data_IF_707124384790
#
_entry.id   IF_707124384790
#
_cell.length_a   1.000
_cell.length_b   1.000
_cell.length_c   1.000
_cell.angle_alpha   90.00
_cell.angle_beta   90.00
_cell.angle_gamma   90.00
#
_symmetry.space_group_name_H-M   'P 1'
#
loop_
_entity.id
_entity.type
_entity.pdbx_description
1 polymer ?
#
# COMPACT_ATOMS: atom_id res chain seq x y z
N UNK A 1 -12.47 -9.22 -13.06
CA UNK A 1 -11.81 -9.08 -12.04
C UNK A 1 -11.13 -7.61 -11.61
N UNK A 2 -10.93 -7.15 -10.29
CA UNK A 2 -10.85 -5.60 -10.01
C UNK A 2 -9.29 -5.46 -10.32
N UNK A 3 -9.26 -4.47 -10.54
CA UNK A 3 -7.59 -3.95 -10.78
C UNK A 3 -7.13 -3.55 -9.45
N UNK A 4 -6.16 -3.50 -9.05
CA UNK A 4 -5.72 -3.38 -7.95
C UNK A 4 -5.24 -2.05 -7.64
N UNK A 5 -4.85 -1.09 -9.18
CA UNK A 5 -4.43 -0.18 -9.15
C UNK A 5 -5.91 1.03 -9.09
N UNK A 6 -7.00 0.17 -9.32
CA UNK A 6 -8.32 1.20 -8.94
C UNK A 6 -8.34 1.36 -7.69
N UNK A 7 -8.19 0.43 -6.90
CA UNK A 7 -8.08 1.79 -5.23
C UNK A 7 -7.40 2.66 -5.07
N UNK A 8 -6.22 2.96 -5.94
CA UNK A 8 -5.46 4.26 -5.79
C UNK A 8 -5.83 5.03 -6.89
N UNK A 9 -6.53 5.17 -7.21
CA UNK A 9 -7.32 5.74 -8.07
C UNK A 9 -8.71 6.08 -7.43
N UNK A 10 -9.43 5.55 -6.79
CA UNK A 10 -10.45 5.41 -5.97
C UNK A 10 -9.80 6.67 -4.07
N UNK A 11 -8.42 6.26 -4.19
CA UNK A 11 -7.93 6.95 -2.68
C UNK A 11 -7.46 8.41 -3.21
N UNK A 12 -7.11 8.74 -4.72
CA UNK A 12 -7.35 10.16 -5.08
C UNK A 12 -8.82 11.01 -5.14
N UNK A 13 -9.51 10.76 -5.53
CA UNK A 13 -10.54 10.86 -5.70
C UNK A 13 -11.56 11.40 -4.54
N UNK A 14 -11.07 10.39 -3.56
CA UNK A 14 -11.54 10.60 -2.00
C UNK A 14 -11.00 11.74 -1.32
N UNK A 15 -9.37 12.52 -1.62
CA UNK A 15 -8.59 13.09 -1.13
C UNK A 15 -9.06 14.76 -1.80
N UNK A 16 -9.38 14.46 -3.42
CA UNK A 16 -9.97 15.40 -4.08
C UNK A 16 -11.57 16.40 -3.80
N UNK A 17 -12.36 15.52 -2.91
CA UNK A 17 -13.62 15.71 -2.88
C UNK A 17 -13.93 15.65 -1.54
N UNK A 18 -12.77 15.26 -0.63
CA UNK A 18 -12.61 15.47 0.76
C UNK A 18 -11.49 16.41 1.60
N UNK A 19 -12.03 17.59 1.28
CA UNK A 19 -11.29 18.85 1.54
C UNK A 19 -11.09 19.26 3.44
N UNK A 20 -12.28 18.63 3.68
CA UNK A 20 -12.20 18.65 5.29
C UNK A 20 -12.82 17.91 5.99
N UNK A 21 -12.87 16.42 5.11
CA UNK A 21 -13.43 15.02 5.66
C UNK A 21 -13.08 14.44 6.32
N UNK A 22 -12.27 14.19 7.59
CA UNK A 22 -11.67 13.16 7.71
C UNK A 22 -12.17 11.46 7.58
N UNK A 23 -13.29 11.22 7.60
CA UNK A 23 -13.53 9.45 7.16
C UNK A 23 -12.96 9.13 5.43
N UNK A 24 -12.96 10.32 4.47
CA UNK A 24 -12.59 10.71 3.05
C UNK A 24 -11.31 10.24 3.27
N UNK A 25 -10.36 11.25 4.25
CA UNK A 25 -9.00 11.27 4.05
C UNK A 25 -8.33 9.46 5.10
N UNK A 26 -9.36 9.31 5.76
CA UNK A 26 -9.09 7.81 6.20
C UNK A 26 -9.21 7.02 5.29
N UNK A 27 -10.31 6.77 4.84
CA UNK A 27 -10.52 6.18 3.78
C UNK A 27 -9.58 6.16 2.77
N UNK A 28 -9.27 7.10 2.53
CA UNK A 28 -8.53 7.52 1.00
C UNK A 28 -7.31 6.57 1.08
N UNK A 29 -6.89 6.60 2.63
CA UNK A 29 -5.24 5.96 2.86
C UNK A 29 -5.41 4.56 3.15
N UNK A 30 -6.29 4.28 3.35
CA UNK A 30 -6.88 2.56 3.41
C UNK A 30 -6.27 2.05 2.12
N UNK A 31 -7.80 2.80 0.94
CA UNK A 31 -7.69 2.09 -0.17
C UNK A 31 -5.92 2.32 -0.88
N UNK A 32 -5.72 3.15 -0.90
CA UNK A 32 -3.76 3.65 -1.14
C UNK A 32 -2.96 2.55 -0.60
N UNK A 33 -3.13 2.12 0.74
CA UNK A 33 -2.43 1.03 1.00
C UNK A 33 -3.06 -0.03 0.64
N UNK A 34 -4.03 -1.00 0.17
CA UNK A 34 -5.09 -1.99 -0.27
C UNK A 34 -4.39 -1.70 -1.73
N UNK A 35 -4.60 -0.83 -2.57
CA UNK A 35 -3.98 -0.93 -3.83
C UNK A 35 -2.39 -1.02 -4.07
N UNK A 36 -1.66 -0.53 -3.27
CA UNK A 36 -0.14 -1.32 -3.60
C UNK A 36 0.41 -2.27 -2.45
N UNK A 37 -0.29 -2.90 -1.86
CA UNK A 37 -0.28 -4.27 -1.26
C UNK A 37 -0.73 -5.21 -2.30
N UNK A 38 -2.06 -4.98 -2.98
CA UNK A 38 -2.41 -6.17 -3.98
C UNK A 38 -1.17 -6.27 -5.53
N UNK A 39 -1.30 -5.03 -5.85
CA UNK A 39 -0.36 -4.67 -6.92
C UNK A 39 1.13 -5.65 -6.45
N UNK A 40 1.69 -5.05 -5.27
CA UNK A 40 2.92 -6.17 -5.01
C UNK A 40 2.87 -7.42 -4.80
N UNK A 41 1.92 -7.54 -4.48
CA UNK A 41 1.39 -9.43 -4.24
C UNK A 41 1.21 -10.15 -5.61
N UNK A 42 0.37 -9.48 -5.95
CA UNK A 42 0.19 -10.11 -7.65
C UNK A 42 1.02 -10.34 -8.20
N UNK A 43 2.39 -8.69 -8.05
CA UNK A 43 3.55 -8.83 -9.67
C UNK A 43 4.60 -9.89 -8.36
N UNK A 44 4.57 -10.12 -7.37
CA UNK A 44 5.55 -11.19 -6.76
C UNK A 44 4.96 -12.53 -7.03
N UNK A 45 3.65 -12.69 -6.66
CA UNK A 45 3.37 -14.17 -6.94
C UNK A 45 3.63 -14.73 -8.46
N UNK A 46 3.40 -14.01 -9.66
CA UNK A 46 3.32 -13.74 -10.82
C UNK A 46 4.89 -13.84 -11.10
N UNK A 47 6.10 -13.49 -10.64
CA UNK A 47 7.47 -13.53 -10.91
C UNK A 47 7.85 -14.68 -10.72
N UNK A 48 7.67 -14.69 -8.95
CA UNK A 48 8.08 -16.21 -8.23
C UNK A 48 7.21 -17.30 -8.97
N UNK A 49 6.52 -17.19 -9.81
CA UNK A 49 5.89 -18.42 -10.62
C UNK A 49 5.33 -19.97 -9.44
N UNK A 50 4.90 -19.29 -7.79
CA UNK A 50 4.97 -20.53 -7.14
C UNK A 50 3.64 -20.18 -6.61
N UNK A 51 2.81 -21.42 -6.28
CA UNK A 51 1.59 -21.23 -5.57
C UNK A 51 1.64 -21.07 -4.19
N UNK A 52 2.82 -21.35 -3.48
CA UNK A 52 2.75 -21.39 -2.45
C UNK A 52 3.46 -20.12 -2.04
N UNK A 53 3.00 -19.08 -2.47
CA UNK A 53 3.32 -17.23 -2.21
C UNK A 53 2.02 -17.41 -2.27
N UNK A 54 0.34 -18.05 -2.15
CA UNK A 54 -0.45 -17.49 -2.62
C UNK A 54 -1.27 -17.43 -0.98
N UNK A 55 -0.92 -17.98 -0.28
CA UNK A 55 -0.57 -18.18 1.05
C UNK A 55 0.16 -17.18 1.62
N UNK A 56 1.15 -16.90 1.79
CA UNK A 56 2.15 -16.07 2.34
C UNK A 56 1.56 -14.74 2.47
N UNK A 57 0.73 -14.53 0.96
CA UNK A 57 0.32 -12.99 0.56
C UNK A 57 -0.77 -12.43 0.72
N UNK A 58 -1.68 -13.88 1.75
CA UNK A 58 -2.73 -13.49 2.68
C UNK A 58 -2.51 -13.02 3.77
N UNK A 59 -1.06 -12.93 4.43
CA UNK A 59 -0.38 -12.05 5.57
C UNK A 59 0.08 -10.89 5.49
N UNK A 60 -0.23 -9.88 5.44
CA UNK A 60 0.18 -8.17 5.38
C UNK A 60 1.70 -8.34 5.66
N UNK A 61 1.45 -8.78 7.20
CA UNK A 61 3.28 -9.07 7.46
C UNK A 61 3.96 -9.99 7.26
N UNK A 62 3.77 -11.29 7.07
CA UNK A 62 4.19 -12.62 6.72
C UNK A 62 4.85 -11.83 5.15
N UNK A 63 4.47 -11.50 4.30
CA UNK A 63 4.67 -10.63 2.88
C UNK A 63 5.38 -9.57 3.16
N UNK A 64 5.38 -8.59 3.73
CA UNK A 64 6.02 -7.79 4.28
C UNK A 64 7.29 -7.96 4.83
N UNK A 65 7.49 -8.91 5.67
CA UNK A 65 9.08 -9.68 6.26
C UNK A 65 9.81 -10.50 5.20
N UNK A 66 9.32 -11.08 4.48
CA UNK A 66 10.02 -11.57 3.60
C UNK A 66 10.42 -10.94 2.80
N UNK A 67 9.97 -9.22 2.32
CA UNK A 67 10.28 -9.02 1.37
C UNK A 67 11.86 -7.93 1.85
N UNK A 68 11.65 -7.76 3.05
CA UNK A 68 12.39 -6.75 4.23
C UNK A 68 13.85 -7.61 4.48
N UNK A 69 13.58 -8.69 4.16
CA UNK A 69 14.64 -10.11 4.49
C UNK A 69 14.78 -10.60 2.88
N UNK A 70 14.36 -10.08 2.12
CA UNK A 70 15.49 -10.22 0.81
C UNK A 70 16.83 -9.10 0.12
N UNK A 71 17.34 -10.13 -0.31
CA UNK A 71 18.68 -9.92 -0.69
C UNK A 71 19.16 -8.75 -1.75
N UNK A 72 17.77 -9.05 -2.72
CA UNK A 72 17.70 -7.48 -3.52
C UNK A 72 17.22 -6.70 -3.04
N UNK A 73 17.70 -5.67 -3.18
CA UNK A 73 17.79 -4.30 -2.87
C UNK A 73 16.27 -3.71 -3.17
N UNK A 74 16.19 -3.98 -4.46
CA UNK A 74 14.37 -3.84 -4.63
C UNK A 74 13.42 -4.11 -3.77
N UNK A 75 13.52 -5.45 -3.69
CA UNK A 75 12.19 -6.29 -3.10
C UNK A 75 12.49 -5.72 -1.35
N UNK A 76 13.68 -5.53 -0.82
CA UNK A 76 14.09 -4.72 0.61
C UNK A 76 13.39 -3.19 0.90
N UNK A 77 14.11 -2.51 -0.14
CA UNK A 77 13.41 -1.57 -0.47
C UNK A 77 11.96 -1.20 -0.20
N UNK A 78 11.36 -2.21 -1.29
CA UNK A 78 9.70 -2.28 -1.34
C UNK A 78 9.24 -2.50 -0.07
N UNK A 79 9.31 -3.55 0.76
CA UNK A 79 8.86 -4.14 2.29
C UNK A 79 8.96 -3.21 2.94
N UNK A 80 9.98 -2.74 3.33
CA UNK A 80 10.19 -0.96 3.97
C UNK A 80 9.22 0.01 3.86
N UNK A 81 9.10 -0.03 2.43
CA UNK A 81 7.75 1.11 1.67
C UNK A 81 6.42 0.82 2.48
N UNK A 82 6.11 -0.49 1.97
CA UNK A 82 4.71 -1.21 2.40
C UNK A 82 4.62 -1.28 3.88
N UNK A 83 5.65 -1.26 4.54
CA UNK A 83 5.47 -1.28 6.07
C UNK A 83 5.49 -0.04 6.51
N UNK A 84 5.97 1.14 6.13
CA UNK A 84 5.49 1.97 6.62
C UNK A 84 4.45 2.49 5.99
N UNK A 85 3.49 2.68 5.02
CA UNK A 85 2.47 2.81 4.16
C UNK A 85 1.28 1.89 5.30
N UNK A 86 1.90 1.04 6.17
CA UNK A 86 0.97 0.05 6.81
C UNK A 86 0.78 0.36 7.96
N UNK A 87 1.65 1.55 8.69
CA UNK A 87 1.69 2.19 9.87
C UNK A 87 0.42 3.44 9.47
N UNK A 88 0.54 4.23 8.47
CA UNK A 88 0.11 5.43 8.21
C UNK A 88 -1.60 4.72 8.14
N UNK A 89 -1.64 3.84 7.69
CA UNK A 89 -3.19 2.59 7.13
C UNK A 89 -3.69 2.31 8.64
N UNK A 90 -2.97 1.63 9.45
CA UNK A 90 -3.01 1.63 11.08
C UNK A 90 -3.53 2.78 11.50
N UNK A 91 -3.02 3.79 11.54
CA UNK A 91 -3.31 5.02 12.07
C UNK A 91 -4.52 5.65 12.07
N UNK A 92 -4.59 5.55 10.68
CA UNK A 92 -5.91 6.27 9.87
C UNK A 92 -7.17 5.41 10.41
N UNK A 93 -6.95 3.74 10.62
CA UNK A 93 -7.90 3.11 10.20
C UNK A 93 -8.79 2.94 12.25
N UNK A 94 -7.65 3.08 12.97
CA UNK A 94 -7.83 2.58 14.28
C UNK A 94 -7.40 3.96 15.67
N UNK A 95 -6.63 4.93 15.31
CA UNK A 95 -6.43 5.45 15.72
C UNK A 95 -7.72 7.07 15.69
N UNK A 96 -9.06 6.54 16.44
CA UNK A 96 -10.25 7.27 16.38
C UNK A 96 -9.95 8.68 16.74
N UNK A 97 -9.11 8.75 18.12
CA UNK A 97 -8.70 9.77 18.62
C UNK A 97 -7.87 10.62 17.99
N UNK A 98 -6.49 10.49 17.27
CA UNK A 98 -5.94 11.10 16.30
C UNK A 98 -6.45 11.94 15.66
N UNK A 99 -6.53 13.33 15.02
CA UNK A 99 -6.91 13.83 14.06
C UNK A 99 -5.83 13.99 12.91
N UNK A 100 -6.98 13.12 11.06
CA UNK A 100 -6.03 12.65 10.37
C UNK A 100 -6.20 14.12 9.72
N UNK A 101 -5.02 14.44 9.20
CA UNK A 101 -5.45 16.09 7.98
C UNK A 101 -5.13 15.25 6.58
N UNK A 102 -5.90 16.50 6.05
CA UNK A 102 -5.49 16.29 4.35
C UNK A 102 -3.99 15.94 3.65
N UNK A 103 -2.91 17.01 4.76
CA UNK A 103 -1.72 16.43 4.53
C UNK A 103 -1.01 15.11 4.72
N UNK A 104 -1.88 14.84 5.92
CA UNK A 104 -1.39 13.13 5.77
C UNK A 104 -1.64 12.35 5.52
N UNK A 105 -3.03 12.20 4.59
CA UNK A 105 -3.68 11.79 3.62
C UNK A 105 -2.93 11.86 2.48
N UNK A 106 -2.22 13.60 1.99
CA UNK A 106 -1.36 13.37 0.99
C UNK A 106 -0.18 12.87 0.52
N UNK A 107 0.48 12.86 1.76
CA UNK A 107 1.87 11.99 2.01
C UNK A 107 1.50 10.53 2.28
N UNK A 108 0.96 9.94 2.45
CA UNK A 108 0.54 8.50 2.31
C UNK A 108 0.07 8.11 0.92
N UNK A 109 -0.48 8.88 0.13
CA UNK A 109 -0.92 8.84 -1.56
C UNK A 109 0.05 9.03 -2.20
N UNK A 110 0.71 9.94 -1.91
CA UNK A 110 2.25 10.25 -2.64
C UNK A 110 3.18 9.37 -2.19
N UNK A 111 3.17 8.15 -1.29
CA UNK A 111 4.46 7.29 -0.76
C UNK A 111 3.44 6.37 -1.54
N UNK A 112 2.60 5.96 -1.14
CA UNK A 112 1.85 4.74 -2.12
C UNK A 112 2.17 4.88 -3.86
N UNK A 113 2.39 6.21 -4.60
CA UNK A 113 2.76 6.27 -5.99
C UNK A 113 4.17 5.85 -6.22
N UNK A 114 5.28 6.23 -4.91
CA UNK A 114 6.36 5.58 -4.95
C UNK A 114 6.07 4.21 -4.61
N UNK A 115 5.63 3.28 -4.15
CA UNK A 115 5.62 2.19 -3.72
C UNK A 115 5.46 1.51 -4.89
N UNK A 116 3.96 2.00 -5.22
CA UNK A 116 4.18 1.32 -7.49
C UNK A 116 5.06 1.75 -8.32
N UNK A 117 6.04 2.79 -8.47
CA UNK A 117 7.05 3.20 -9.23
C UNK A 117 8.35 1.94 -9.14
N UNK A 118 7.83 1.42 -8.09
CA UNK A 118 9.45 0.67 -7.53
C UNK A 118 9.17 -0.62 -7.48
N UNK A 119 7.45 -1.34 -7.45
CA UNK A 119 7.02 -2.11 -7.99
C UNK A 119 7.38 -2.28 -9.65
N UNK A 120 7.08 -1.08 -10.38
CA UNK A 120 7.26 -1.60 -11.58
C UNK A 120 8.47 -1.32 -12.28
N UNK A 121 9.64 -0.92 -11.54
CA UNK A 121 11.07 -1.00 -11.30
C UNK A 121 11.68 -2.20 -11.04
N UNK A 122 10.60 -3.18 -10.47
CA UNK A 122 11.49 -4.65 -9.68
C UNK A 122 11.10 -5.44 -11.15
N UNK A 123 9.62 -5.49 -11.71
CA UNK A 123 8.40 -6.42 -11.87
C UNK A 123 8.28 -5.92 -13.51
N UNK A 124 8.72 -4.91 -13.87
CA UNK A 124 9.11 -4.49 -15.22
C UNK A 124 10.05 -5.31 -15.91
#
# INVERSE_FOLDING_TARGET
MINPLDYLIFARELLDEGKDNEIKIRTAISRAYYGVYLYATSKYVQFKGDSIFEGIVSSHMKFIDILKKDNDKLLNKLGNQIFDLKKDREKADYEIKKDITKSFGEKAYSQAQRIKDTINSKFN
#
